data_IF_847708446199
#
_entry.id   IF_847708446199
#
_cell.length_a   1.000
_cell.length_b   1.000
_cell.length_c   1.000
_cell.angle_alpha   90.00
_cell.angle_beta   90.00
_cell.angle_gamma   90.00
#
_symmetry.space_group_name_H-M   'P 1'
#
loop_
_entity.id
_entity.type
_entity.pdbx_description
1 polymer ?
#
# COMPACT_ATOMS: atom_id res chain seq x y z
N UNK A 1 -58.03 -0.84 26.84
CA UNK A 1 -58.05 -0.67 25.16
C UNK A 1 -57.22 -0.67 24.29
N UNK A 2 -57.80 -1.96 23.13
CA UNK A 2 -56.98 -2.47 22.17
C UNK A 2 -56.91 -1.58 21.32
N UNK A 3 -55.98 -0.53 20.55
CA UNK A 3 -56.12 0.48 19.40
C UNK A 3 -55.91 -0.63 18.49
N UNK A 4 -56.89 -1.33 17.78
CA UNK A 4 -56.86 -1.59 16.54
C UNK A 4 -56.14 -0.90 15.63
N UNK A 5 -54.91 -1.43 14.76
CA UNK A 5 -53.99 -0.70 13.84
C UNK A 5 -54.68 -0.29 12.42
N UNK A 6 -55.21 0.58 12.04
CA UNK A 6 -55.79 1.02 10.82
C UNK A 6 -54.91 0.22 9.35
N UNK A 7 -55.97 -0.25 8.67
CA UNK A 7 -55.54 -1.04 7.74
C UNK A 7 -54.28 -0.51 6.60
N UNK A 8 -54.11 0.62 6.65
CA UNK A 8 -53.02 1.02 5.79
C UNK A 8 -52.03 1.25 6.79
N UNK A 9 -51.50 1.47 8.40
CA UNK A 9 -50.57 0.85 9.08
C UNK A 9 -49.80 -0.05 8.80
N UNK A 10 -51.00 -1.42 8.79
CA UNK A 10 -50.39 -2.44 8.66
C UNK A 10 -49.39 -3.21 7.36
N UNK A 11 -50.34 -1.91 6.02
CA UNK A 11 -49.63 -2.77 4.76
C UNK A 11 -47.82 -1.90 4.87
N UNK A 12 -48.30 -0.74 5.83
CA UNK A 12 -46.91 -0.03 6.02
C UNK A 12 -46.22 -0.54 7.05
N UNK A 13 -46.34 -1.39 8.15
CA UNK A 13 -45.01 -2.08 8.52
C UNK A 13 -44.76 -3.50 7.83
N UNK A 14 -45.62 -4.50 7.16
CA UNK A 14 -45.50 -5.19 6.42
C UNK A 14 -44.40 -4.75 5.25
N UNK A 15 -44.59 -3.54 4.78
CA UNK A 15 -43.76 -3.26 3.19
C UNK A 15 -42.71 -2.96 4.35
N UNK A 16 -42.41 -1.92 5.25
CA UNK A 16 -41.55 -2.39 5.95
C UNK A 16 -40.56 -3.31 6.44
N UNK A 17 -41.28 -3.75 6.85
CA UNK A 17 -40.22 -5.22 7.37
C UNK A 17 -39.84 -5.76 5.89
N UNK A 18 -40.31 -6.33 5.06
CA UNK A 18 -39.90 -6.82 3.72
C UNK A 18 -38.70 -6.03 3.54
N UNK A 19 -38.77 -4.41 3.13
CA UNK A 19 -37.70 -3.99 2.92
C UNK A 19 -36.48 -4.41 3.83
N UNK A 20 -36.84 -4.09 4.92
CA UNK A 20 -35.47 -4.61 6.35
C UNK A 20 -35.05 -5.97 5.90
N UNK A 21 -35.98 -6.57 5.98
CA UNK A 21 -35.81 -8.57 5.81
C UNK A 21 -35.15 -8.52 4.43
N UNK A 22 -34.93 -7.96 3.11
CA UNK A 22 -34.60 -7.64 2.07
C UNK A 22 -33.43 -7.55 2.22
N UNK A 23 -32.90 -6.09 2.76
CA UNK A 23 -31.08 -5.24 3.12
C UNK A 23 -30.42 -6.55 4.12
N UNK A 24 -31.12 -6.60 4.83
CA UNK A 24 -30.33 -8.05 6.00
C UNK A 24 -30.06 -9.18 5.16
N UNK A 25 -30.60 -9.98 4.16
CA UNK A 25 -30.41 -11.20 3.42
C UNK A 25 -29.47 -10.69 2.13
N UNK A 26 -29.21 -9.26 1.89
CA UNK A 26 -28.22 -8.74 0.72
C UNK A 26 -26.78 -8.48 1.47
N UNK A 27 -26.78 -8.45 2.99
CA UNK A 27 -25.70 -8.37 4.00
C UNK A 27 -25.58 -9.06 4.03
N UNK A 28 -25.99 -10.25 4.59
CA UNK A 28 -25.22 -11.58 5.00
C UNK A 28 -25.01 -12.72 3.75
N UNK A 29 -25.51 -12.72 2.66
CA UNK A 29 -25.28 -13.21 1.13
C UNK A 29 -23.97 -11.99 0.76
N UNK A 30 -23.51 -11.05 1.36
CA UNK A 30 -22.57 -10.26 0.22
C UNK A 30 -21.28 -10.94 1.52
N UNK A 31 -21.97 -11.20 3.26
CA UNK A 31 -20.90 -11.58 4.13
C UNK A 31 -20.42 -12.66 3.95
N UNK A 32 -21.15 -14.06 3.20
CA UNK A 32 -21.36 -15.46 3.21
C UNK A 32 -19.96 -15.41 2.02
N UNK A 33 -20.38 -14.68 0.99
CA UNK A 33 -19.88 -14.86 -0.34
C UNK A 33 -18.17 -14.71 -0.10
N UNK A 34 -18.02 -13.04 0.65
CA UNK A 34 -16.60 -12.76 1.25
C UNK A 34 -15.90 -13.89 2.33
N UNK A 35 -16.54 -14.77 3.03
CA UNK A 35 -16.33 -15.90 3.82
C UNK A 35 -15.58 -16.78 2.97
N UNK A 36 -16.70 -17.02 2.24
CA UNK A 36 -16.03 -18.06 0.74
C UNK A 36 -15.05 -17.91 -0.20
N UNK A 37 -14.61 -16.64 -0.77
CA UNK A 37 -13.60 -16.42 -1.24
C UNK A 37 -12.47 -16.73 0.06
N UNK A 38 -12.34 -15.96 0.91
CA UNK A 38 -11.51 -16.32 1.95
C UNK A 38 -11.12 -18.15 2.52
N UNK A 39 -11.84 -18.39 2.62
CA UNK A 39 -11.77 -19.93 2.85
C UNK A 39 -11.26 -20.57 1.57
N UNK A 40 -11.42 -20.55 0.37
CA UNK A 40 -11.32 -20.87 -0.66
C UNK A 40 -9.90 -20.47 -0.81
N UNK A 41 -9.16 -18.97 -0.93
CA UNK A 41 -7.67 -18.51 -1.17
C UNK A 41 -7.10 -19.51 0.55
N UNK A 42 -7.51 -19.55 1.54
CA UNK A 42 -6.89 -20.18 2.61
C UNK A 42 -6.51 -21.73 2.45
N UNK A 43 -7.50 -22.22 1.74
CA UNK A 43 -7.80 -24.13 1.51
C UNK A 43 -6.74 -24.22 0.70
N UNK A 44 -6.88 -23.48 -0.40
CA UNK A 44 -5.91 -23.37 -1.74
C UNK A 44 -4.24 -23.07 -1.63
N UNK A 45 -4.16 -22.94 -0.59
CA UNK A 45 -2.68 -22.39 -0.46
C UNK A 45 -1.47 -23.28 -0.98
N UNK A 46 -0.65 -22.98 -2.17
CA UNK A 46 0.35 -23.89 -2.81
C UNK A 46 1.16 -24.56 -1.93
N UNK A 47 1.62 -23.26 -1.24
CA UNK A 47 3.04 -23.22 -0.71
C UNK A 47 3.00 -22.67 0.37
N UNK A 48 3.94 -22.70 1.70
CA UNK A 48 4.14 -22.69 2.79
C UNK A 48 4.47 -21.73 2.96
N UNK A 49 4.15 -20.20 3.37
CA UNK A 49 5.33 -19.07 3.70
C UNK A 49 5.29 -19.14 5.49
N UNK A 50 6.77 -19.11 5.84
CA UNK A 50 7.08 -19.35 7.40
C UNK A 50 7.44 -17.87 7.94
N UNK A 51 7.11 -17.55 9.04
CA UNK A 51 8.08 -16.06 9.19
C UNK A 51 7.55 -15.01 8.37
N UNK A 52 8.67 -13.95 8.28
CA UNK A 52 8.78 -12.69 7.80
C UNK A 52 9.40 -13.36 6.83
N UNK A 53 8.40 -13.11 5.37
CA UNK A 53 9.18 -12.83 4.40
C UNK A 53 9.15 -12.34 3.77
N UNK A 54 9.77 -11.24 2.80
CA UNK A 54 10.16 -10.23 2.37
C UNK A 54 9.78 -10.09 0.99
N UNK A 55 10.11 -11.47 0.42
CA UNK A 55 9.83 -11.39 -0.85
C UNK A 55 8.48 -11.82 -2.10
N UNK A 56 8.45 -10.62 -2.75
CA UNK A 56 6.98 -11.03 -3.19
C UNK A 56 7.09 -12.19 -4.15
N UNK A 57 7.82 -12.89 -4.84
CA UNK A 57 7.73 -14.18 -5.66
C UNK A 57 7.14 -14.75 -4.58
N UNK A 58 7.52 -15.09 -3.62
CA UNK A 58 7.54 -16.06 -2.50
C UNK A 58 5.71 -16.07 -2.34
N UNK A 59 5.24 -15.30 -2.40
CA UNK A 59 3.73 -15.39 -2.07
C UNK A 59 3.13 -15.23 -3.97
N UNK A 60 3.69 -15.19 -4.84
CA UNK A 60 2.88 -15.65 -6.31
C UNK A 60 2.34 -17.15 -6.56
N UNK A 61 2.79 -18.20 -5.44
CA UNK A 61 1.99 -19.40 -6.05
C UNK A 61 0.67 -19.39 -5.34
N UNK A 62 0.50 -18.65 -4.15
CA UNK A 62 -0.53 -18.22 -3.47
C UNK A 62 -1.50 -17.67 -3.87
N UNK A 63 -1.25 -16.29 -4.35
CA UNK A 63 -1.48 -15.08 -5.15
C UNK A 63 -1.53 -14.44 -6.08
N UNK A 64 -1.38 -15.66 -7.20
CA UNK A 64 -0.55 -14.94 -8.75
C UNK A 64 -1.32 -14.10 -8.90
N UNK A 65 -2.43 -13.80 -8.81
CA UNK A 65 -3.14 -12.17 -9.18
C UNK A 65 -2.58 -11.33 -8.62
N UNK A 66 -2.58 -10.98 -7.60
CA UNK A 66 -1.96 -10.12 -6.99
C UNK A 66 -0.62 -9.71 -6.95
N UNK A 67 -0.19 -10.77 -7.19
CA UNK A 67 1.76 -11.35 -7.98
C UNK A 67 1.69 -10.37 -9.17
N UNK A 68 0.68 -10.73 -10.20
CA UNK A 68 0.94 -10.29 -11.58
C UNK A 68 0.56 -8.55 -11.79
N UNK A 69 -0.51 -8.05 -10.77
CA UNK A 69 -0.82 -6.83 -10.50
C UNK A 69 0.37 -5.69 -9.73
N UNK A 70 1.04 -6.29 -9.32
CA UNK A 70 2.18 -5.77 -8.30
C UNK A 70 3.10 -5.35 -9.63
N UNK A 71 3.51 -6.83 -9.94
CA UNK A 71 4.51 -7.04 -11.50
C UNK A 71 4.28 -5.93 -12.46
N UNK A 72 3.32 -5.28 -12.62
CA UNK A 72 2.56 -4.84 -13.80
C UNK A 72 2.59 -3.55 -13.82
N UNK A 73 3.55 -3.47 -12.41
CA UNK A 73 3.85 -1.72 -11.56
C UNK A 73 5.03 -1.36 -12.22
N UNK A 74 6.08 -2.43 -13.07
CA UNK A 74 7.30 -2.39 -14.01
C UNK A 74 7.08 -1.73 -14.96
N UNK A 75 5.78 -1.39 -15.54
CA UNK A 75 5.89 -1.12 -16.82
C UNK A 75 5.83 0.59 -16.56
N UNK A 76 6.73 1.33 -16.89
CA UNK A 76 6.80 2.66 -16.81
C UNK A 76 6.24 3.17 -18.38
N UNK A 77 5.97 2.77 -19.16
CA UNK A 77 5.79 3.42 -20.47
C UNK A 77 4.25 4.33 -20.48
N UNK A 78 3.11 4.35 -19.47
CA UNK A 78 2.11 4.75 -19.31
C UNK A 78 2.03 5.96 -18.47
N UNK A 79 1.07 6.85 -18.42
CA UNK A 79 0.34 8.36 -17.35
C UNK A 79 -0.70 8.00 -17.13
N UNK A 80 -1.54 7.63 -16.62
CA UNK A 80 -2.48 7.75 -15.72
C UNK A 80 -2.85 8.94 -15.54
N UNK A 81 -4.18 9.52 -15.40
CA UNK A 81 -4.82 10.56 -14.62
C UNK A 81 -4.33 11.07 -14.31
N UNK A 82 -3.93 10.50 -12.63
CA UNK A 82 -3.21 10.59 -11.46
C UNK A 82 -1.60 10.05 -11.17
N UNK A 83 -1.04 10.55 -12.29
CA UNK A 83 0.29 10.05 -12.61
C UNK A 83 0.62 8.97 -13.81
N UNK A 84 0.03 7.52 -12.95
CA UNK A 84 0.32 6.42 -13.89
C UNK A 84 2.01 5.87 -12.89
N UNK A 85 2.49 5.35 -13.67
CA UNK A 85 3.83 4.72 -13.32
C UNK A 85 4.97 5.27 -14.22
N UNK A 86 4.44 6.43 -15.13
CA UNK A 86 5.95 7.39 -15.70
C UNK A 86 6.58 8.18 -14.54
N UNK A 87 7.70 7.94 -14.67
CA UNK A 87 8.54 9.43 -13.93
C UNK A 87 8.15 10.38 -14.12
N UNK A 88 8.07 11.53 -13.71
CA UNK A 88 7.69 13.31 -14.38
C UNK A 88 8.69 13.84 -13.74
N UNK A 89 9.68 14.96 -14.20
CA UNK A 89 10.61 15.24 -13.03
C UNK A 89 9.70 16.78 -12.94
N UNK A 90 8.48 17.12 -11.95
CA UNK A 90 7.83 18.37 -11.60
C UNK A 90 8.59 19.22 -11.38
N UNK A 91 9.58 19.16 -11.15
CA UNK A 91 10.89 20.83 -11.12
C UNK A 91 10.90 20.99 -12.58
N UNK A 92 11.29 20.19 -13.54
CA UNK A 92 11.23 20.89 -15.19
C UNK A 92 10.36 21.33 -15.71
N UNK A 93 9.01 20.37 -15.12
CA UNK A 93 7.52 20.73 -15.82
C UNK A 93 7.05 21.54 -15.27
N UNK A 94 7.75 22.74 -14.35
CA UNK A 94 6.64 23.21 -13.19
C UNK A 94 8.36 23.87 -12.37
N UNK A 95 9.31 24.63 -13.38
CA UNK A 95 10.57 25.53 -12.49
C UNK A 95 9.85 26.46 -10.97
N UNK A 96 8.30 26.86 -10.84
CA UNK A 96 8.07 27.96 -10.03
C UNK A 96 7.82 26.67 -8.44
N UNK A 97 8.04 25.57 -8.72
CA UNK A 97 7.76 25.11 -7.79
C UNK A 97 9.02 25.01 -6.87
N UNK A 98 10.44 25.12 -7.47
CA UNK A 98 11.59 25.37 -7.00
C UNK A 98 11.59 26.60 -5.93
N UNK A 99 10.91 27.70 -6.37
CA UNK A 99 10.85 28.94 -5.50
C UNK A 99 9.41 28.75 -4.30
N UNK A 100 8.57 28.09 -4.68
CA UNK A 100 7.28 28.18 -3.59
C UNK A 100 8.40 26.70 -2.74
N UNK A 101 9.02 26.20 -2.79
CA UNK A 101 9.21 24.72 -2.27
C UNK A 101 10.57 25.33 -1.40
N UNK A 102 11.60 26.50 -1.54
CA UNK A 102 12.73 27.11 -0.89
C UNK A 102 12.73 26.68 0.18
N UNK A 103 14.39 26.28 0.58
CA UNK A 103 14.23 26.16 1.90
C UNK A 103 13.67 24.38 2.34
N UNK A 104 12.79 23.77 1.75
CA UNK A 104 12.59 22.33 1.92
C UNK A 104 13.28 21.52 1.05
N UNK A 105 13.43 20.16 1.03
CA UNK A 105 14.10 18.71 0.40
C UNK A 105 13.40 19.24 -1.51
N UNK A 106 12.34 19.44 -1.36
CA UNK A 106 11.64 19.40 -2.47
C UNK A 106 11.85 19.88 -3.60
N UNK A 107 12.48 21.41 -3.52
CA UNK A 107 13.56 22.02 -4.10
C UNK A 107 14.47 21.49 -4.78
N UNK A 108 15.10 20.40 -4.27
CA UNK A 108 16.35 19.88 -4.92
C UNK A 108 15.84 18.40 -5.92
N UNK A 109 14.48 18.16 -5.53
CA UNK A 109 14.18 16.61 -6.81
C UNK A 109 12.76 16.69 -6.06
N UNK A 110 12.29 16.56 -6.87
CA UNK A 110 10.41 16.28 -6.79
C UNK A 110 10.03 15.20 -7.94
N UNK A 111 10.34 14.37 -7.87
CA UNK A 111 9.61 13.96 -8.99
C UNK A 111 8.37 13.08 -8.89
N UNK A 112 7.90 12.15 -9.73
CA UNK A 112 6.31 12.02 -9.37
C UNK A 112 6.61 10.56 -9.33
N UNK A 113 6.39 9.58 -8.59
CA UNK A 113 6.95 8.12 -8.43
C UNK A 113 6.80 7.25 -9.19
N UNK A 114 7.51 6.15 -9.65
CA UNK A 114 7.17 5.45 -10.61
C UNK A 114 6.36 4.18 -9.50
N UNK A 115 5.65 2.82 -10.09
CA UNK A 115 5.39 2.02 -9.42
C UNK A 115 6.20 1.22 -8.44
N UNK A 116 5.03 0.51 -7.67
CA UNK A 116 5.86 0.04 -6.37
C UNK A 116 7.35 -0.96 -6.55
N UNK A 117 7.13 -1.72 -7.77
CA UNK A 117 8.79 -1.72 -8.35
C UNK A 117 9.58 -1.51 -8.07
N UNK A 118 9.78 -0.23 -8.34
CA UNK A 118 10.62 0.86 -8.20
C UNK A 118 10.79 1.28 -6.74
N UNK A 119 9.98 1.08 -6.16
CA UNK A 119 9.98 1.91 -4.88
C UNK A 119 11.44 2.32 -4.07
N UNK A 120 12.14 1.15 -4.13
CA UNK A 120 13.37 1.22 -3.14
C UNK A 120 14.44 1.64 -4.49
N UNK A 121 15.12 1.63 -5.43
CA UNK A 121 15.54 1.86 -6.21
C UNK A 121 15.47 3.88 -6.29
N UNK A 122 14.05 4.34 -6.80
CA UNK A 122 13.63 5.61 -6.42
C UNK A 122 13.85 6.59 -5.30
N UNK A 123 13.78 6.08 -4.58
CA UNK A 123 14.28 6.08 -2.71
C UNK A 123 15.48 6.24 -2.66
N UNK A 124 16.61 5.41 -3.00
CA UNK A 124 17.72 5.44 -2.83
C UNK A 124 18.68 6.67 -4.10
N UNK A 125 17.76 7.27 -5.41
CA UNK A 125 18.42 7.69 -5.85
C UNK A 125 17.79 9.07 -5.75
N UNK A 126 16.75 9.78 -4.87
CA UNK A 126 16.32 10.84 -4.92
C UNK A 126 17.06 11.62 -4.07
N UNK A 127 17.80 13.13 -4.51
CA UNK A 127 18.29 14.27 -4.35
C UNK A 127 17.58 14.16 -2.56
N UNK A 128 16.36 14.59 -2.14
CA UNK A 128 15.68 14.50 -0.94
C UNK A 128 15.98 14.02 0.13
N UNK A 129 16.62 12.74 -0.26
CA UNK A 129 17.11 11.92 0.97
C UNK A 129 18.87 11.85 0.89
N UNK A 130 19.57 12.53 0.17
CA UNK A 130 20.58 12.80 0.31
C UNK A 130 21.46 11.74 -0.86
N UNK A 131 20.91 11.72 -2.04
CA UNK A 131 21.15 10.75 -2.87
C UNK A 131 22.72 11.38 -3.51
N UNK A 132 23.95 10.11 -4.11
CA UNK A 132 23.83 8.45 -3.38
C UNK A 132 24.10 8.55 -2.26
N UNK A 133 23.28 7.54 -1.60
CA UNK A 133 23.20 7.19 -0.32
C UNK A 133 24.69 6.26 0.33
N UNK A 134 25.31 7.34 0.76
CA UNK A 134 26.62 6.94 1.57
C UNK A 134 26.14 6.63 2.92
N UNK A 135 26.57 5.68 4.23
CA UNK A 135 26.55 5.52 5.61
C UNK A 135 26.35 7.22 5.97
N UNK A 136 26.83 8.55 5.38
CA UNK A 136 27.49 9.49 6.24
C UNK A 136 26.52 10.36 5.89
N UNK A 137 25.47 10.56 5.12
CA UNK A 137 24.54 10.89 3.61
C UNK A 137 23.20 10.70 4.08
N UNK A 138 22.58 12.27 4.56
CA UNK A 138 21.02 12.16 4.55
C UNK A 138 20.78 12.10 6.28
N UNK A 139 19.78 13.45 6.45
CA UNK A 139 19.11 13.31 7.66
C UNK A 139 18.40 12.56 8.39
N UNK A 140 17.85 11.72 7.04
CA UNK A 140 16.74 11.01 7.57
C UNK A 140 16.71 10.16 8.34
N UNK A 141 15.48 9.60 9.05
CA UNK A 141 15.60 8.67 9.58
C UNK A 141 14.96 6.90 9.40
N UNK A 142 15.54 5.91 10.18
CA UNK A 142 15.25 4.80 9.46
C UNK A 142 13.62 4.75 8.57
N UNK A 143 12.66 5.17 9.87
CA UNK A 143 11.82 5.13 9.61
C UNK A 143 11.05 5.27 8.45
N UNK A 144 11.47 6.22 7.43
CA UNK A 144 11.21 6.48 5.89
C UNK A 144 11.04 4.99 5.06
N UNK A 145 11.47 4.19 5.46
CA UNK A 145 11.68 2.79 4.83
C UNK A 145 10.63 1.87 5.05
N UNK A 146 9.67 2.48 6.56
CA UNK A 146 8.39 1.58 6.62
C UNK A 146 7.46 1.83 5.67
N UNK A 147 7.37 2.50 4.55
CA UNK A 147 6.76 2.41 3.79
C UNK A 147 7.22 1.81 2.37
N UNK A 148 8.31 1.96 1.98
CA UNK A 148 8.95 1.02 1.38
C UNK A 148 9.38 0.21 0.99
N UNK A 149 9.39 -0.64 1.75
CA UNK A 149 10.06 -2.18 1.76
C UNK A 149 9.76 -2.76 3.05
N UNK A 150 8.98 -4.92 2.25
CA UNK A 150 8.69 -5.19 3.43
C UNK A 150 9.80 -5.73 4.11
N UNK A 151 11.08 -5.60 4.06
CA UNK A 151 12.10 -5.86 4.80
C UNK A 151 12.30 -5.53 6.36
N UNK A 152 11.72 -4.53 6.60
CA UNK A 152 11.48 -3.53 7.79
C UNK A 152 11.11 -3.93 9.22
N UNK A 153 10.33 -4.86 8.73
CA UNK A 153 9.06 -6.14 10.07
C UNK A 153 10.78 -6.87 10.17
N UNK A 154 11.21 -7.68 9.33
CA UNK A 154 12.35 -8.61 9.35
C UNK A 154 13.35 -8.12 10.22
N UNK A 155 14.02 -6.95 9.83
CA UNK A 155 14.76 -5.91 10.60
C UNK A 155 14.46 -5.58 11.57
N UNK A 156 13.33 -5.18 12.11
CA UNK A 156 13.05 -5.05 13.38
C UNK A 156 13.23 -6.08 14.49
N UNK A 157 12.90 -7.29 13.04
CA UNK A 157 12.99 -8.48 14.67
C UNK A 157 14.13 -9.00 14.61
N UNK A 158 15.23 -8.25 13.80
CA UNK A 158 16.61 -8.85 14.10
C UNK A 158 17.53 -7.99 15.23
N UNK A 159 17.39 -6.64 15.09
CA UNK A 159 17.97 -6.02 15.62
C UNK A 159 17.19 -4.85 16.99
N UNK A 160 16.14 -5.63 17.09
CA UNK A 160 14.75 -4.83 17.71
C UNK A 160 14.42 -3.10 17.04
N UNK A 161 13.12 -3.25 17.48
CA UNK A 161 12.43 -2.00 16.56
C UNK A 161 13.16 -0.77 18.00
N UNK A 162 13.47 -0.81 18.70
CA UNK A 162 14.07 0.55 19.05
C UNK A 162 15.47 0.79 17.74
N UNK A 163 16.00 0.04 18.29
CA UNK A 163 17.25 0.06 17.26
C UNK A 163 16.98 0.35 15.83
N UNK A 164 16.49 -0.33 15.18
CA UNK A 164 15.51 0.30 14.16
C UNK A 164 15.33 1.40 14.36
N UNK A 165 14.63 2.17 14.92
CA UNK A 165 14.28 3.85 14.79
C UNK A 165 15.01 4.39 15.67
N UNK A 166 15.88 4.56 16.06
CA UNK A 166 17.65 5.01 16.09
C UNK A 166 18.36 5.03 15.02
N UNK A 167 18.32 4.31 13.87
CA UNK A 167 19.07 4.36 12.46
C UNK A 167 18.76 5.46 12.03
N UNK A 168 19.55 5.55 10.80
CA UNK A 168 19.73 6.82 9.76
C UNK A 168 19.47 5.65 8.73
N UNK A 169 18.16 6.47 7.43
CA UNK A 169 17.81 5.70 6.05
C UNK A 169 19.27 5.41 5.30
N UNK A 170 20.44 5.96 5.40
CA UNK A 170 21.44 5.70 4.59
C UNK A 170 22.08 4.44 4.95
N UNK A 171 22.26 4.30 6.73
CA UNK A 171 22.79 3.22 7.05
C UNK A 171 22.10 1.92 7.29
N UNK A 172 21.12 2.04 7.11
CA UNK A 172 19.59 0.77 6.74
C UNK A 172 19.51 0.36 5.45
N UNK A 173 20.04 1.41 4.12
CA UNK A 173 19.81 0.98 2.87
C UNK A 173 20.28 0.58 2.43
N UNK A 174 21.09 -0.37 2.94
CA UNK A 174 21.96 -1.53 2.28
C UNK A 174 21.31 -2.81 1.93
N UNK A 175 20.70 -2.73 3.28
CA UNK A 175 19.95 -4.60 3.81
C UNK A 175 18.37 -4.57 3.01
N UNK A 176 18.28 -3.18 2.78
CA UNK A 176 16.80 -3.30 2.22
C UNK A 176 16.88 -3.31 0.59
N UNK A 177 16.20 -4.29 0.26
CA UNK A 177 16.21 -5.25 -1.11
C UNK A 177 15.30 -5.27 -1.90
N UNK A 178 13.73 -5.67 -0.84
CA UNK A 178 12.92 -5.92 -1.67
C UNK A 178 11.76 -4.77 -1.60
N UNK A 179 11.39 -4.41 -2.96
CA UNK A 179 10.23 -3.22 -2.72
C UNK A 179 8.98 -3.58 -2.47
N UNK A 180 8.33 -2.98 -1.85
CA UNK A 180 6.74 -3.06 -1.15
C UNK A 180 5.98 -3.83 -2.62
N UNK A 181 4.80 -4.32 -2.14
CA UNK A 181 4.11 -4.99 -2.92
C UNK A 181 2.45 -5.06 -2.30
#
# INVERSE_FOLDING_TARGET
MEKKLKSWQGWLLFGGTMVVVFVLGMIAASVNERHAEVSSVMNNKKTEITGIEARNDKFEPNYPREYQTWEATADTSFKSLYNGNQAVDVLEARPEMVILWAGYAFSKDYSTPRGHMYAIEDMRNTLRVGAPMTENEGPQPATCWTCKSPDVPRMMQAMGVDNFYKGKWASLGKEIMNPIG
#
